data_IF_730835668784
#
_entry.id   IF_730835668784
#
_cell.length_a   1.000
_cell.length_b   1.000
_cell.length_c   1.000
_cell.angle_alpha   90.00
_cell.angle_beta   90.00
_cell.angle_gamma   90.00
#
_symmetry.space_group_name_H-M   'P 1'
#
loop_
_entity.id
_entity.type
_entity.pdbx_description
1 polymer ?
#
# COMPACT_ATOMS: atom_id res chain seq x y z
N UNK A 1 -4.33 -82.71 36.37
CA UNK A 1 -4.08 -81.55 35.66
C UNK A 1 -4.12 -80.77 36.84
N UNK A 2 -2.71 -80.32 36.99
CA UNK A 2 -2.63 -79.28 37.85
C UNK A 2 -3.06 -77.88 37.81
N UNK A 3 -3.78 -77.62 38.64
CA UNK A 3 -4.62 -76.18 38.41
C UNK A 3 -3.84 -74.79 38.21
N UNK A 4 -2.86 -74.95 39.11
CA UNK A 4 -1.88 -73.71 39.20
C UNK A 4 -0.86 -73.49 38.02
N UNK A 5 -0.95 -74.55 36.80
CA UNK A 5 -0.50 -74.77 35.44
C UNK A 5 -1.46 -73.72 34.74
N UNK A 6 -2.53 -73.96 35.39
CA UNK A 6 -3.80 -73.09 34.71
C UNK A 6 -4.19 -71.90 34.72
N UNK A 7 -3.97 -71.91 36.10
CA UNK A 7 -3.94 -70.16 37.12
C UNK A 7 -2.58 -69.28 36.27
N UNK A 8 -1.25 -70.16 36.05
CA UNK A 8 -0.40 -69.18 35.78
C UNK A 8 -0.60 -69.09 34.09
N UNK A 9 -0.68 -69.98 33.27
CA UNK A 9 -1.08 -69.72 32.09
C UNK A 9 -2.10 -68.69 31.66
N UNK A 10 -3.62 -68.68 32.48
CA UNK A 10 -4.53 -67.75 32.20
C UNK A 10 -3.38 -66.31 32.92
N UNK A 11 -2.96 -66.13 33.80
CA UNK A 11 -2.61 -64.91 33.99
C UNK A 11 -1.24 -64.29 33.15
N UNK A 12 -0.52 -65.17 32.99
CA UNK A 12 0.05 -64.90 31.95
C UNK A 12 -0.30 -64.30 30.64
N UNK A 13 -1.35 -64.98 30.02
CA UNK A 13 -2.07 -64.61 28.75
C UNK A 13 -2.61 -63.36 29.55
N UNK A 14 -3.54 -62.89 30.71
CA UNK A 14 -4.14 -61.82 30.65
C UNK A 14 -3.38 -60.15 30.83
N UNK A 15 -1.92 -60.72 31.31
CA UNK A 15 -0.60 -59.21 31.25
C UNK A 15 -0.57 -58.72 30.08
N UNK A 16 -0.23 -60.18 28.98
CA UNK A 16 -0.21 -60.21 27.55
C UNK A 16 -0.98 -59.16 26.89
N UNK A 17 -2.33 -59.41 27.11
CA UNK A 17 -3.58 -58.65 26.33
C UNK A 17 -3.68 -57.17 26.98
N UNK A 18 -3.53 -57.19 28.11
CA UNK A 18 -3.48 -55.72 28.99
C UNK A 18 -1.94 -54.82 28.44
N UNK A 19 -0.82 -55.54 28.41
CA UNK A 19 -0.06 -54.48 28.03
C UNK A 19 0.25 -54.48 26.16
N UNK A 20 -0.47 -55.33 25.72
CA UNK A 20 -0.80 -55.48 24.23
C UNK A 20 -1.87 -53.73 23.93
N UNK A 21 -2.56 -53.56 24.95
CA UNK A 21 -3.80 -53.10 24.75
C UNK A 21 -2.95 -51.31 24.65
N UNK A 22 -1.94 -51.48 25.90
CA UNK A 22 -1.13 -49.91 26.34
C UNK A 22 -0.29 -49.99 25.15
N UNK A 23 0.50 -50.59 24.55
CA UNK A 23 1.05 -50.38 23.12
C UNK A 23 -0.07 -49.78 22.21
N UNK A 24 -0.87 -50.63 22.11
CA UNK A 24 -2.10 -49.88 20.78
C UNK A 24 -2.35 -48.93 20.99
N UNK A 25 -2.98 -48.45 22.24
CA UNK A 25 -2.83 -46.69 22.75
C UNK A 25 -2.01 -46.32 22.69
N UNK A 26 -0.82 -46.28 22.98
CA UNK A 26 0.33 -45.48 22.76
C UNK A 26 0.69 -45.27 21.47
N UNK A 27 0.49 -46.77 20.69
CA UNK A 27 1.03 -46.49 18.98
C UNK A 27 -0.21 -45.12 18.25
N UNK A 28 -1.62 -45.36 18.87
CA UNK A 28 -2.87 -44.69 18.68
C UNK A 28 -2.13 -43.18 18.67
N UNK A 29 -1.96 -43.16 20.27
CA UNK A 29 -2.01 -41.39 20.77
C UNK A 29 -1.07 -41.03 20.06
N UNK A 30 0.35 -41.40 19.56
CA UNK A 30 1.81 -41.15 18.94
C UNK A 30 1.22 -40.84 17.44
N UNK A 31 0.39 -41.75 17.05
CA UNK A 31 0.49 -41.14 15.13
C UNK A 31 -0.97 -40.55 15.00
N UNK A 32 -1.94 -40.37 15.80
CA UNK A 32 -2.69 -39.53 16.33
C UNK A 32 -1.88 -37.93 16.19
N UNK A 33 -1.52 -37.72 16.97
CA UNK A 33 -0.55 -36.04 17.93
C UNK A 33 0.38 -35.98 16.28
N UNK A 34 1.27 -37.13 15.60
CA UNK A 34 1.75 -36.36 14.53
C UNK A 34 1.35 -36.26 13.46
N UNK A 35 0.03 -36.74 12.98
CA UNK A 35 -0.71 -36.23 11.82
C UNK A 35 -1.01 -34.66 12.39
N UNK A 36 -1.89 -34.73 13.41
CA UNK A 36 -2.39 -33.54 13.86
C UNK A 36 -1.07 -31.90 13.77
N UNK A 37 0.02 -32.54 13.84
CA UNK A 37 1.21 -31.57 14.18
C UNK A 37 1.50 -31.29 12.49
N UNK A 38 1.81 -32.52 11.89
CA UNK A 38 1.56 -32.10 10.38
C UNK A 38 0.95 -31.59 9.58
N UNK A 39 -0.34 -31.54 9.70
CA UNK A 39 -1.81 -30.79 9.47
C UNK A 39 -1.67 -29.41 9.97
N UNK A 40 -0.83 -29.09 11.58
CA UNK A 40 -1.39 -27.92 12.24
C UNK A 40 0.07 -27.34 10.99
N UNK A 41 0.79 -27.70 11.25
CA UNK A 41 1.77 -27.14 10.28
C UNK A 41 1.51 -26.66 8.73
N UNK A 42 0.54 -27.30 8.26
CA UNK A 42 0.61 -27.04 7.17
C UNK A 42 -0.43 -26.03 6.50
N UNK A 43 -1.30 -26.01 8.13
CA UNK A 43 -2.00 -24.79 8.35
C UNK A 43 -1.46 -23.44 8.85
N UNK A 44 -0.58 -23.50 9.22
CA UNK A 44 0.04 -22.62 10.13
C UNK A 44 1.05 -21.96 8.63
N UNK A 45 1.29 -22.66 7.74
CA UNK A 45 2.20 -22.47 6.62
C UNK A 45 1.12 -21.78 5.34
N UNK A 46 -0.06 -22.26 5.16
CA UNK A 46 -1.47 -21.48 4.43
C UNK A 46 -1.54 -20.01 5.20
N UNK A 47 -1.64 -19.98 6.31
CA UNK A 47 -1.88 -18.91 7.34
C UNK A 47 -0.40 -18.08 7.36
N UNK A 48 0.31 -17.83 7.06
CA UNK A 48 1.32 -17.11 6.85
C UNK A 48 1.62 -16.44 4.74
N UNK A 49 1.17 -17.70 4.48
CA UNK A 49 1.24 -17.47 3.25
C UNK A 49 -0.05 -16.28 2.77
N UNK A 50 -1.02 -16.41 3.43
CA UNK A 50 -2.66 -15.87 3.35
C UNK A 50 -2.15 -14.30 3.85
N UNK A 51 -1.80 -14.22 5.32
CA UNK A 51 -1.01 -12.92 5.61
C UNK A 51 -0.20 -12.27 4.88
N UNK A 52 1.14 -12.89 4.02
CA UNK A 52 1.40 -12.20 2.92
C UNK A 52 1.08 -11.80 1.96
N UNK A 53 0.02 -12.65 1.48
CA UNK A 53 -0.92 -12.21 0.04
C UNK A 53 -1.97 -10.99 0.18
N UNK A 54 -2.15 -10.93 1.58
CA UNK A 54 -3.08 -10.08 2.09
C UNK A 54 -2.16 -8.58 2.20
N UNK A 55 -1.23 -8.42 2.69
CA UNK A 55 -0.73 -7.70 3.18
C UNK A 55 -0.01 -6.68 1.81
N UNK A 56 0.71 -7.59 0.66
CA UNK A 56 0.91 -7.57 -0.67
C UNK A 56 -0.30 -6.83 -1.28
N UNK A 57 -1.59 -7.05 -1.14
CA UNK A 57 -2.77 -6.28 -1.27
C UNK A 57 -2.56 -4.68 -0.90
N UNK A 58 -2.99 -4.69 0.37
CA UNK A 58 -2.94 -3.41 0.93
C UNK A 58 -1.56 -2.39 1.06
N UNK A 59 -0.67 -3.12 0.26
CA UNK A 59 0.35 -2.02 0.05
C UNK A 59 0.37 -1.57 -1.22
N UNK A 60 0.24 -2.77 -2.20
CA UNK A 60 -0.03 -2.11 -3.68
C UNK A 60 -1.26 -0.46 -3.65
N UNK A 61 -2.37 -1.41 -2.81
CA UNK A 61 -3.26 -0.25 -2.84
C UNK A 61 -2.79 1.23 -2.64
N UNK A 62 -1.85 0.93 -1.23
CA UNK A 62 -1.89 2.83 -0.75
C UNK A 62 -0.53 3.25 -2.01
N UNK A 63 0.33 2.38 -2.47
CA UNK A 63 1.32 2.67 -3.45
C UNK A 63 0.42 4.05 -4.74
N UNK A 64 -0.48 2.09 -5.10
CA UNK A 64 -1.41 3.01 -6.16
C UNK A 64 -2.40 4.04 -5.73
N UNK A 65 -3.20 3.98 -4.97
CA UNK A 65 -3.72 5.39 -4.47
C UNK A 65 -2.57 6.50 -4.43
N UNK A 66 -1.37 6.23 -3.99
CA UNK A 66 -0.25 7.60 -3.57
C UNK A 66 -0.26 8.40 -4.91
N UNK A 67 -0.12 7.51 -6.24
CA UNK A 67 0.20 7.73 -7.19
C UNK A 67 -0.66 8.35 -7.79
N UNK A 68 -2.01 7.45 -8.18
CA UNK A 68 -3.35 8.53 -8.31
C UNK A 68 -4.18 9.60 -8.04
N UNK A 69 -3.55 9.69 -6.70
CA UNK A 69 -3.77 11.23 -5.75
C UNK A 69 -2.74 12.44 -6.86
N UNK A 70 -1.58 11.90 -6.80
CA UNK A 70 -0.42 12.49 -6.68
C UNK A 70 -0.46 13.00 -8.32
N UNK A 71 -1.11 12.31 -9.62
CA UNK A 71 -1.09 12.80 -10.79
C UNK A 71 -2.53 13.13 -10.66
N UNK A 72 -3.87 13.43 -10.06
CA UNK A 72 -4.92 13.96 -10.52
C UNK A 72 -5.17 14.87 -9.94
N UNK A 73 -3.78 15.95 -9.86
CA UNK A 73 -3.72 17.25 -9.33
C UNK A 73 -4.87 17.23 -7.73
N UNK A 74 -3.80 16.94 -6.92
CA UNK A 74 -4.21 16.75 -5.35
C UNK A 74 -4.58 18.13 -5.02
N UNK A 75 -5.90 18.15 -4.77
CA UNK A 75 -6.50 18.66 -3.94
C UNK A 75 -7.02 18.97 -2.08
N UNK A 76 -6.28 17.59 -1.74
CA UNK A 76 -6.27 17.18 -0.78
C UNK A 76 -4.79 16.57 0.10
N UNK A 77 -4.05 17.75 0.40
CA UNK A 77 -3.13 17.73 0.71
C UNK A 77 -2.36 16.73 1.55
N UNK A 78 -3.94 16.48 2.98
CA UNK A 78 -3.58 15.93 3.86
C UNK A 78 -3.68 14.15 3.70
N UNK A 79 -4.39 14.05 2.56
CA UNK A 79 -4.26 12.66 2.25
C UNK A 79 -3.39 12.15 1.34
N UNK A 80 -2.53 12.98 0.60
CA UNK A 80 -1.38 12.90 -0.32
C UNK A 80 -0.59 12.45 1.02
N UNK A 81 0.03 13.75 1.97
CA UNK A 81 1.02 12.69 2.97
C UNK A 81 0.76 11.76 4.10
N UNK A 82 -0.42 11.94 4.05
CA UNK A 82 -0.72 10.54 4.71
C UNK A 82 -0.41 8.95 3.81
N UNK A 83 -0.60 8.79 2.57
CA UNK A 83 0.11 7.99 2.12
C UNK A 83 1.42 7.88 1.22
N UNK A 84 1.77 8.93 1.27
CA UNK A 84 3.60 9.56 1.48
C UNK A 84 4.26 8.96 2.76
N UNK A 85 3.48 8.72 4.07
CA UNK A 85 4.19 8.82 4.85
C UNK A 85 3.93 6.85 5.28
N UNK A 86 3.26 6.39 5.10
CA UNK A 86 2.78 5.22 5.06
C UNK A 86 3.42 4.09 3.76
N UNK A 87 3.97 4.88 2.72
CA UNK A 87 4.89 4.11 2.04
C UNK A 87 6.45 4.63 2.19
N UNK A 88 6.91 5.41 3.20
CA UNK A 88 7.86 5.52 3.73
C UNK A 88 8.06 4.63 5.11
N UNK A 89 7.22 4.03 5.33
CA UNK A 89 7.43 3.39 6.80
C UNK A 89 7.22 1.92 6.22
N UNK A 90 7.22 1.82 4.94
CA UNK A 90 7.37 -0.16 4.98
C UNK A 90 8.15 0.09 3.17
N UNK A 91 8.04 0.74 2.82
CA UNK A 91 8.87 0.57 1.33
C UNK A 91 10.76 0.58 1.60
N UNK A 92 11.12 0.29 1.05
CA UNK A 92 12.64 0.17 0.96
C UNK A 92 13.20 1.10 0.37
N UNK A 93 14.77 1.23 1.04
CA UNK A 93 15.21 2.77 0.50
C UNK A 93 15.38 3.29 -0.74
N UNK A 94 15.91 1.72 -1.48
CA UNK A 94 16.19 2.43 -2.68
C UNK A 94 14.66 2.64 -3.66
N UNK A 95 13.81 2.03 -3.63
CA UNK A 95 12.79 2.32 -4.29
C UNK A 95 12.11 3.86 -3.68
N UNK A 96 12.47 4.17 -2.22
CA UNK A 96 11.70 5.29 -1.48
C UNK A 96 12.50 6.61 -2.30
N UNK A 97 13.87 6.60 -2.63
CA UNK A 97 14.69 7.69 -3.33
C UNK A 97 14.16 7.24 -4.15
N UNK A 98 13.95 6.85 -5.10
CA UNK A 98 13.07 6.92 -7.02
C UNK A 98 11.82 7.50 -6.33
N UNK A 99 10.98 6.91 -5.67
CA UNK A 99 9.63 7.89 -5.23
C UNK A 99 9.43 9.05 -5.18
N UNK A 100 10.56 9.52 -3.98
CA UNK A 100 10.84 10.87 -4.05
C UNK A 100 11.06 11.81 -4.55
N UNK A 101 11.88 11.17 -5.76
CA UNK A 101 12.44 12.13 -6.96
C UNK A 101 11.27 12.65 -7.79
N UNK A 102 10.73 11.38 -8.04
CA UNK A 102 9.29 11.73 -8.55
C UNK A 102 8.30 12.48 -8.06
N UNK A 103 7.96 12.55 -7.06
CA UNK A 103 7.13 12.98 -6.39
C UNK A 103 7.77 14.78 -6.23
N UNK A 104 8.86 14.90 -6.20
CA UNK A 104 9.35 16.44 -6.19
C UNK A 104 9.92 16.80 -7.60
N UNK A 105 9.52 16.53 -8.58
CA UNK A 105 10.09 16.63 -10.00
C UNK A 105 11.29 17.10 -10.17
N UNK A 106 12.00 16.13 -9.78
CA UNK A 106 13.46 15.91 -9.74
C UNK A 106 13.57 15.86 -11.39
N UNK A 107 14.74 16.59 -12.22
CA UNK A 107 14.85 16.30 -13.31
C UNK A 107 15.93 15.26 -13.67
N UNK A 108 16.29 14.14 -12.98
CA UNK A 108 16.46 13.10 -13.15
C UNK A 108 15.49 12.14 -12.43
N UNK A 109 14.39 12.20 -12.53
CA UNK A 109 12.98 11.58 -12.08
C UNK A 109 12.39 10.23 -12.96
N UNK A 110 12.39 8.66 -12.59
CA UNK A 110 11.96 7.86 -13.30
C UNK A 110 10.15 8.91 -13.66
N UNK A 111 9.75 7.59 -14.47
CA UNK A 111 8.55 7.49 -14.95
C UNK A 111 7.66 6.96 -13.32
N UNK A 112 6.77 7.35 -13.34
CA UNK A 112 5.08 7.16 -12.14
C UNK A 112 5.60 5.18 -13.17
N UNK A 113 5.65 4.89 -13.75
CA UNK A 113 5.21 3.53 -14.28
C UNK A 113 7.05 2.95 -14.14
N UNK A 114 7.50 3.72 -13.93
CA UNK A 114 8.88 2.79 -13.65
C UNK A 114 9.17 1.84 -11.93
N UNK A 115 8.48 3.45 -11.18
CA UNK A 115 8.19 3.17 -9.91
C UNK A 115 7.34 2.08 -9.17
N UNK A 116 5.93 2.00 -10.16
CA UNK A 116 4.99 0.76 -9.84
C UNK A 116 5.67 -0.42 -10.41
N UNK A 117 6.50 -0.76 -11.43
CA UNK A 117 7.39 -2.09 -11.62
C UNK A 117 8.05 -2.36 -10.75
N UNK A 118 9.20 -1.46 -10.11
CA UNK A 118 10.00 -1.43 -8.92
C UNK A 118 9.27 -2.08 -7.50
N UNK A 119 8.17 -1.61 -7.42
CA UNK A 119 6.79 -1.85 -6.16
C UNK A 119 6.88 -3.11 -6.62
N UNK A 120 6.20 -3.64 -7.73
CA UNK A 120 5.81 -4.55 -8.34
C UNK A 120 6.83 -5.72 -7.93
N UNK A 121 8.09 -5.62 -8.68
CA UNK A 121 8.89 -6.50 -8.48
C UNK A 121 9.59 -6.83 -7.00
N UNK A 122 9.41 -5.88 -5.92
CA UNK A 122 9.42 -6.17 -4.75
C UNK A 122 8.89 -6.61 -3.61
N UNK A 123 7.39 -6.63 -4.26
CA UNK A 123 6.27 -7.52 -3.51
C UNK A 123 5.78 -8.82 -4.06
N UNK A 124 5.83 -8.64 -5.61
CA UNK A 124 5.66 -10.09 -5.83
C UNK A 124 6.48 -10.67 -6.37
N UNK A 125 8.05 -10.29 -6.35
CA UNK A 125 8.96 -11.08 -6.84
C UNK A 125 8.66 -11.49 -8.13
N UNK A 126 8.81 -10.89 -9.22
CA UNK A 126 7.90 -11.18 -10.46
C UNK A 126 8.46 -9.97 -11.27
N UNK A 127 8.99 -10.74 -12.33
CA UNK A 127 9.73 -9.39 -13.63
C UNK A 127 9.06 -9.64 -15.03
N UNK A 128 8.18 -10.67 -14.45
CA UNK A 128 7.50 -10.69 -16.63
C UNK A 128 6.66 -9.45 -16.66
N UNK A 129 6.18 -8.43 -16.44
CA UNK A 129 5.74 -7.38 -16.84
C UNK A 129 6.48 -6.33 -17.18
N UNK A 130 6.44 -5.69 -18.01
CA UNK A 130 7.44 -4.21 -18.14
C UNK A 130 6.39 -2.76 -17.93
N UNK A 131 7.67 -2.09 -17.47
CA UNK A 131 7.35 -0.78 -17.34
C UNK A 131 6.31 -0.23 -18.03
N UNK A 132 6.37 -0.21 -19.40
CA UNK A 132 5.73 -0.34 -20.57
C UNK A 132 4.35 -0.24 -20.65
N UNK A 133 4.25 -1.60 -20.30
CA UNK A 133 2.50 -2.03 -20.09
C UNK A 133 1.84 -2.00 -19.26
N UNK A 134 2.33 -1.04 -18.32
CA UNK A 134 1.39 0.19 -17.31
C UNK A 134 0.60 0.84 -17.93
N UNK A 135 -0.76 0.69 -18.14
CA UNK A 135 -1.61 1.89 -18.47
C UNK A 135 -1.88 3.32 -17.89
N UNK A 136 -1.79 3.78 -17.78
CA UNK A 136 -2.06 5.69 -17.06
C UNK A 136 -2.65 6.12 -17.97
N UNK A 137 -3.88 6.94 -17.22
CA UNK A 137 -5.05 7.83 -17.91
C UNK A 137 -4.46 9.07 -17.75
N UNK A 138 -3.92 10.34 -18.45
CA UNK A 138 -4.03 11.05 -17.65
C UNK A 138 -4.78 12.45 -18.62
N UNK A 139 -6.07 11.80 -19.41
CA UNK A 139 -7.14 12.85 -19.85
C UNK A 139 -7.90 13.94 -18.44
N UNK A 140 -8.04 13.44 -17.56
CA UNK A 140 -8.46 14.15 -16.25
C UNK A 140 -7.42 15.37 -15.73
N UNK A 141 -6.12 14.99 -15.48
CA UNK A 141 -5.05 15.61 -15.00
C UNK A 141 -5.06 16.99 -16.30
N UNK A 142 -5.00 16.08 -17.43
CA UNK A 142 -4.70 17.28 -18.55
C UNK A 142 -5.64 18.15 -18.80
N UNK A 143 -6.80 18.20 -18.64
CA UNK A 143 -8.19 19.00 -18.44
C UNK A 143 -8.49 19.99 -17.27
N UNK A 144 -7.94 19.48 -16.14
CA UNK A 144 -7.96 20.34 -15.27
C UNK A 144 -6.82 21.02 -15.40
N UNK A 145 -5.69 20.86 -15.44
CA UNK A 145 -4.49 21.91 -15.87
C UNK A 145 -4.92 23.10 -16.81
N UNK A 146 -5.69 22.56 -17.72
CA UNK A 146 -6.08 23.14 -18.91
C UNK A 146 -7.01 24.37 -18.47
N UNK A 147 -8.21 23.70 -17.48
CA UNK A 147 -9.22 24.97 -16.91
C UNK A 147 -8.65 25.83 -16.11
N UNK A 148 -7.81 25.39 -15.25
CA UNK A 148 -6.98 26.23 -14.63
C UNK A 148 -5.74 27.47 -14.93
N UNK A 149 -5.22 27.39 -15.86
CA UNK A 149 -4.35 28.05 -17.07
C UNK A 149 -5.68 29.25 -17.35
N UNK A 150 -6.66 28.62 -18.15
CA UNK A 150 -7.50 29.38 -18.82
C UNK A 150 -8.27 30.07 -17.62
N UNK A 151 -8.93 30.36 -16.22
CA UNK A 151 -9.03 30.50 -15.53
C UNK A 151 -8.33 31.88 -15.19
N UNK A 152 -6.77 31.59 -15.10
CA UNK A 152 -5.93 32.77 -14.57
C UNK A 152 -5.65 33.78 -16.02
N UNK A 153 -5.98 33.09 -17.34
CA UNK A 153 -5.94 34.27 -18.48
C UNK A 153 -7.36 35.00 -17.98
N UNK A 154 -8.27 34.37 -17.86
CA UNK A 154 -9.63 35.12 -18.15
C UNK A 154 -9.49 36.42 -16.43
N UNK A 155 -8.33 35.94 -15.61
CA UNK A 155 -8.40 37.11 -14.38
C UNK A 155 -8.29 38.38 -14.74
N UNK A 156 -7.46 38.04 -16.02
CA UNK A 156 -6.45 39.65 -16.19
C UNK A 156 -7.30 41.16 -16.02
N UNK A 157 -7.19 41.68 -14.92
CA UNK A 157 -8.31 42.71 -15.24
C UNK A 157 -7.27 43.87 -15.60
N UNK A 158 -8.30 44.91 -16.19
CA UNK A 158 -7.31 46.04 -17.56
C UNK A 158 -7.11 46.87 -16.14
N UNK A 159 -6.07 47.21 -16.08
CA UNK A 159 -5.33 48.26 -14.88
C UNK A 159 -6.22 49.16 -15.39
N UNK A 160 -6.86 49.84 -14.22
CA UNK A 160 -7.85 50.26 -13.73
C UNK A 160 -6.94 51.57 -13.80
N UNK A 161 -6.89 52.78 -14.50
CA UNK A 161 -6.24 53.92 -14.81
C UNK A 161 -6.92 54.99 -13.92
N UNK A 162 -6.50 54.90 -11.86
CA UNK A 162 -6.69 55.26 -11.17
C UNK A 162 -5.47 56.29 -11.28
N UNK A 163 -5.71 57.66 -11.62
CA UNK A 163 -4.96 58.66 -11.63
C UNK A 163 -5.01 60.25 -12.71
N UNK A 164 -6.44 59.94 -13.09
CA UNK A 164 -6.17 60.89 -14.02
C UNK A 164 -7.42 62.02 -14.17
N UNK A 165 -7.35 61.89 -12.72
CA UNK A 165 -8.71 63.57 -11.98
C UNK A 165 -7.60 63.99 -11.28
N UNK A 166 -6.37 64.88 -11.02
CA UNK A 166 -5.85 65.22 -10.61
C UNK A 166 -5.36 66.86 -11.02
N UNK A 167 -6.26 67.35 -11.83
CA UNK A 167 -5.53 68.66 -12.11
C UNK A 167 -6.50 69.53 -11.78
N UNK A 168 -7.00 70.42 -10.42
CA UNK A 168 -7.40 71.32 -10.31
C UNK A 168 -7.11 72.60 -10.68
N UNK A 169 -7.92 72.89 -12.03
CA UNK A 169 -7.50 74.45 -11.94
C UNK A 169 -7.66 75.45 -11.06
N UNK A 170 -7.01 76.57 -10.62
CA UNK A 170 -6.76 77.09 -9.77
C UNK A 170 -7.23 78.69 -10.35
N UNK A 171 -8.33 79.32 -10.59
CA UNK A 171 -9.39 79.91 -10.97
C UNK A 171 -8.85 81.20 -10.26
N UNK A 172 -8.39 82.33 -10.68
CA UNK A 172 -7.80 83.92 -10.61
C UNK A 172 -9.01 84.51 -10.02
N UNK A 173 -9.04 84.74 -8.74
CA UNK A 173 -10.14 86.40 -8.39
C UNK A 173 -9.60 87.47 -9.05
N UNK A 174 -10.41 87.90 -9.38
CA UNK A 174 -10.79 89.08 -10.16
C UNK A 174 -11.23 90.00 -9.02
N UNK A 175 -10.32 91.12 -8.67
CA UNK A 175 -10.78 92.01 -7.87
C UNK A 175 -12.03 93.15 -8.85
N UNK A 176 -12.68 93.92 -8.18
CA UNK A 176 -13.62 94.50 -8.38
C UNK A 176 -14.29 95.61 -7.40
N UNK A 177 -13.63 96.09 -7.07
CA UNK A 177 -14.09 97.24 -6.17
C UNK A 177 -13.32 98.60 -6.37
N UNK A 178 -14.02 99.34 -6.80
CA UNK A 178 -13.87 101.29 -7.00
C UNK A 178 -12.58 101.75 -7.94
#
# INVERSE_FOLDING_TARGET
MDLDLVWAAMLGSAGGITGMGIILWLLKTWFAERIKQSIGHEYAVKLEEWKKSEQIRVKSEAIASLLAEWMSFPDDQRNLNKLTFEAYLWLPTDILQLLTKTLTHAPTAPNARDILWHVRKHLLEDETLQSRDIVIFKQESERRAFRAKMNEMSTFTPFTALNALGTKGHKGKTSRDR
#
